data_IF_547853719291
#
_entry.id   IF_547853719291
#
_cell.length_a   1.000
_cell.length_b   1.000
_cell.length_c   1.000
_cell.angle_alpha   90.00
_cell.angle_beta   90.00
_cell.angle_gamma   90.00
#
_symmetry.space_group_name_H-M   'P 1'
#
loop_
_entity.id
_entity.type
_entity.pdbx_description
1 polymer ?
#
# COMPACT_ATOMS: atom_id res chain seq x y z
N UNK A 1 -41.16 -58.14 -38.68
CA UNK A 1 -40.05 -57.54 -38.60
C UNK A 1 -40.52 -56.38 -37.64
N UNK A 2 -42.04 -55.56 -37.71
CA UNK A 2 -42.47 -54.97 -36.97
C UNK A 2 -42.46 -54.93 -35.41
N UNK A 3 -42.65 -55.94 -34.90
CA UNK A 3 -42.23 -56.26 -33.47
C UNK A 3 -41.23 -55.73 -32.78
N UNK A 4 -39.85 -56.04 -33.34
CA UNK A 4 -38.74 -56.01 -32.96
C UNK A 4 -38.45 -54.25 -33.05
N UNK A 5 -38.74 -54.13 -34.03
CA UNK A 5 -38.56 -52.43 -34.33
C UNK A 5 -39.41 -51.11 -33.27
N UNK A 6 -40.26 -52.05 -32.35
CA UNK A 6 -41.58 -51.31 -31.74
C UNK A 6 -40.55 -51.57 -30.42
N UNK A 7 -40.06 -52.93 -29.67
CA UNK A 7 -39.19 -53.31 -28.60
C UNK A 7 -37.95 -52.48 -28.46
N UNK A 8 -37.55 -52.21 -29.68
CA UNK A 8 -36.19 -51.15 -29.92
C UNK A 8 -36.35 -49.89 -29.31
N UNK A 9 -37.82 -49.36 -30.17
CA UNK A 9 -37.86 -48.18 -29.89
C UNK A 9 -38.37 -47.93 -28.70
N UNK A 10 -38.95 -49.08 -27.99
CA UNK A 10 -39.39 -47.99 -26.04
C UNK A 10 -37.79 -48.82 -25.54
N UNK A 11 -36.78 -49.11 -26.15
CA UNK A 11 -35.57 -49.24 -25.01
C UNK A 11 -34.68 -47.92 -25.16
N UNK A 12 -34.59 -47.19 -26.29
CA UNK A 12 -34.12 -45.90 -26.83
C UNK A 12 -35.07 -44.97 -25.57
N UNK A 13 -36.05 -45.01 -25.78
CA UNK A 13 -36.94 -44.43 -24.93
C UNK A 13 -36.69 -44.26 -23.56
N UNK A 14 -36.50 -45.58 -23.40
CA UNK A 14 -36.10 -46.04 -21.68
C UNK A 14 -34.44 -45.42 -21.04
N UNK A 15 -33.62 -45.61 -22.15
CA UNK A 15 -32.52 -45.27 -22.12
C UNK A 15 -31.98 -43.78 -22.03
N UNK A 16 -32.56 -42.87 -23.11
CA UNK A 16 -32.51 -41.69 -23.11
C UNK A 16 -33.12 -41.05 -21.47
N UNK A 17 -34.27 -41.51 -21.09
CA UNK A 17 -35.03 -40.84 -19.59
C UNK A 17 -33.84 -41.08 -18.87
N UNK A 18 -33.00 -42.11 -18.64
CA UNK A 18 -31.90 -42.65 -17.34
C UNK A 18 -30.81 -42.15 -17.75
N UNK A 19 -30.30 -41.90 -19.15
CA UNK A 19 -29.41 -40.82 -19.51
C UNK A 19 -29.85 -39.37 -18.80
N UNK A 20 -30.32 -38.98 -19.02
CA UNK A 20 -31.75 -37.34 -18.44
C UNK A 20 -31.22 -37.43 -16.97
N UNK A 21 -31.88 -38.91 -16.26
CA UNK A 21 -32.09 -38.84 -14.79
C UNK A 21 -30.52 -38.40 -14.29
N UNK A 22 -29.68 -39.45 -14.74
CA UNK A 22 -28.42 -39.30 -13.99
C UNK A 22 -27.41 -38.03 -14.39
N UNK A 23 -27.48 -36.92 -15.61
CA UNK A 23 -26.97 -36.00 -15.65
C UNK A 23 -27.75 -34.86 -14.54
N UNK A 24 -29.02 -35.06 -14.17
CA UNK A 24 -29.31 -34.19 -13.22
C UNK A 24 -28.93 -34.27 -12.07
N UNK A 25 -28.62 -36.16 -11.64
CA UNK A 25 -28.15 -35.89 -10.58
C UNK A 25 -27.01 -35.53 -10.40
N UNK A 26 -25.98 -35.64 -11.32
CA UNK A 26 -24.61 -35.17 -11.84
C UNK A 26 -24.47 -33.73 -11.51
N UNK A 27 -25.76 -32.85 -11.92
CA UNK A 27 -25.74 -31.37 -11.53
C UNK A 27 -26.37 -30.93 -10.20
N UNK A 28 -27.43 -31.92 -9.21
CA UNK A 28 -27.75 -31.70 -7.73
C UNK A 28 -26.29 -32.07 -7.15
N UNK A 29 -25.18 -33.09 -7.16
CA UNK A 29 -23.99 -33.16 -6.76
C UNK A 29 -23.33 -31.95 -6.56
N UNK A 30 -23.26 -30.83 -7.53
CA UNK A 30 -22.03 -30.43 -7.45
C UNK A 30 -20.93 -31.06 -8.65
N UNK A 31 -21.28 -32.25 -9.01
CA UNK A 31 -19.95 -32.66 -9.83
C UNK A 31 -20.02 -32.45 -11.05
N UNK A 32 -20.59 -31.51 -11.53
CA UNK A 32 -20.54 -30.67 -13.25
C UNK A 32 -20.25 -29.22 -12.38
N UNK A 33 -19.01 -28.69 -12.87
CA UNK A 33 -18.94 -26.98 -12.38
C UNK A 33 -19.05 -26.73 -13.95
N UNK A 34 -20.23 -25.95 -14.49
CA UNK A 34 -19.86 -25.90 -15.36
C UNK A 34 -19.74 -23.75 -15.33
N UNK A 35 -18.38 -23.79 -15.82
CA UNK A 35 -17.83 -22.24 -16.10
C UNK A 35 -18.03 -21.51 -16.94
N UNK A 36 -19.45 -20.98 -17.04
CA UNK A 36 -19.76 -20.26 -17.80
C UNK A 36 -18.98 -19.01 -18.12
N UNK A 37 -18.15 -19.07 -19.57
CA UNK A 37 -17.33 -17.99 -19.69
C UNK A 37 -18.40 -16.57 -19.17
N UNK A 38 -18.32 -16.17 -18.30
CA UNK A 38 -18.74 -14.96 -17.76
C UNK A 38 -18.41 -13.72 -19.45
N UNK A 39 -18.75 -12.99 -19.78
CA UNK A 39 -18.38 -11.88 -20.84
C UNK A 39 -17.96 -10.91 -19.42
N UNK A 40 -17.10 -11.28 -19.14
CA UNK A 40 -16.11 -9.86 -18.56
C UNK A 40 -15.68 -8.94 -19.80
N UNK A 41 -16.92 -8.57 -19.67
CA UNK A 41 -17.60 -6.92 -20.01
C UNK A 41 -16.16 -6.49 -19.85
N UNK A 42 -15.13 -5.92 -21.00
CA UNK A 42 -14.04 -5.09 -20.92
C UNK A 42 -14.68 -4.61 -19.66
N UNK A 43 -14.09 -4.66 -18.61
CA UNK A 43 -13.91 -3.09 -17.79
C UNK A 43 -13.21 -2.45 -18.30
N UNK A 44 -13.69 -1.50 -19.48
CA UNK A 44 -12.89 -0.38 -20.06
C UNK A 44 -12.70 0.31 -18.70
N UNK A 45 -11.65 0.16 -17.63
CA UNK A 45 -10.59 1.06 -17.02
C UNK A 45 -11.48 2.55 -17.31
N UNK A 46 -12.10 2.93 -16.15
CA UNK A 46 -12.43 4.42 -15.90
C UNK A 46 -11.33 4.58 -15.46
N UNK A 47 -10.79 5.17 -16.30
CA UNK A 47 -9.54 5.80 -16.15
C UNK A 47 -8.50 5.42 -14.98
N UNK A 48 -7.08 4.69 -15.14
CA UNK A 48 -6.21 5.25 -14.50
C UNK A 48 -6.11 6.54 -13.91
N UNK A 49 -6.84 7.03 -13.65
CA UNK A 49 -6.97 8.94 -12.71
C UNK A 49 -6.90 8.42 -11.40
N UNK A 50 -5.68 8.32 -10.92
CA UNK A 50 -4.94 8.36 -9.35
C UNK A 50 -3.97 7.38 -9.03
N UNK A 51 -3.48 6.63 -9.97
CA UNK A 51 -2.20 6.50 -9.48
C UNK A 51 -1.28 6.13 -10.43
N UNK A 52 -0.15 5.78 -10.24
CA UNK A 52 0.84 5.48 -11.00
C UNK A 52 1.94 4.89 -10.61
N UNK A 53 2.51 3.83 -11.03
CA UNK A 53 3.57 2.97 -10.75
C UNK A 53 5.13 3.67 -11.13
N UNK A 54 6.04 4.36 -9.95
CA UNK A 54 6.94 5.18 -10.29
C UNK A 54 7.89 4.38 -9.50
N UNK A 55 8.76 4.15 -9.83
CA UNK A 55 10.48 3.88 -8.80
C UNK A 55 10.80 5.22 -8.44
N UNK A 56 10.97 5.50 -6.99
CA UNK A 56 11.55 6.35 -6.34
C UNK A 56 12.67 5.88 -5.71
N UNK A 57 13.52 7.18 -5.62
CA UNK A 57 14.66 6.60 -4.34
C UNK A 57 13.67 7.16 -2.85
N UNK A 58 14.28 6.32 -1.37
CA UNK A 58 14.01 6.35 -0.41
C UNK A 58 15.89 6.53 0.01
N UNK A 59 15.90 8.08 0.77
CA UNK A 59 17.11 8.05 1.63
C UNK A 59 17.24 7.64 2.86
N UNK A 60 18.27 6.97 3.60
CA UNK A 60 18.20 6.81 5.04
C UNK A 60 19.58 7.46 5.63
N UNK A 61 19.88 7.16 6.56
CA UNK A 61 21.47 7.08 7.58
C UNK A 61 20.94 5.29 8.14
N UNK A 62 22.56 5.40 7.99
CA UNK A 62 22.95 3.53 8.46
C UNK A 62 24.75 3.83 9.03
N UNK A 63 24.92 3.33 10.21
CA UNK A 63 26.46 4.20 10.24
C UNK A 63 27.02 5.40 9.97
N UNK A 64 25.99 6.43 10.19
CA UNK A 64 26.62 7.34 9.69
C UNK A 64 26.97 8.00 8.35
N UNK A 65 26.63 7.10 7.46
CA UNK A 65 26.33 7.54 5.74
C UNK A 65 25.20 7.52 5.13
N UNK A 66 24.53 8.64 4.54
CA UNK A 66 23.45 8.22 3.54
C UNK A 66 23.11 7.17 2.60
N UNK A 67 22.58 6.57 2.51
CA UNK A 67 21.97 5.18 1.84
C UNK A 67 21.38 5.58 0.60
N UNK A 68 21.09 5.08 -0.50
CA UNK A 68 20.06 5.21 -0.89
C UNK A 68 19.29 4.30 -1.60
N UNK A 69 17.99 3.51 -1.49
CA UNK A 69 17.40 2.62 -2.29
C UNK A 69 16.40 3.05 -2.91
N UNK A 70 16.19 2.39 -4.34
CA UNK A 70 15.09 2.21 -5.27
C UNK A 70 14.47 1.39 -4.80
N UNK A 71 12.57 1.77 -5.06
CA UNK A 71 11.78 0.89 -4.45
C UNK A 71 10.82 1.42 -5.63
N UNK A 72 10.02 0.30 -5.63
CA UNK A 72 9.29 0.51 -6.86
C UNK A 72 7.37 0.33 -5.95
N UNK A 73 7.11 1.95 -6.24
CA UNK A 73 5.56 2.04 -5.70
C UNK A 73 4.66 2.16 -6.65
N UNK A 74 3.30 2.22 -5.91
CA UNK A 74 2.07 2.51 -7.21
C UNK A 74 1.86 3.70 -5.97
N UNK A 75 1.69 5.56 -6.81
CA UNK A 75 1.84 6.65 -5.96
C UNK A 75 0.61 7.26 -6.55
N UNK A 76 -0.45 7.41 -5.55
CA UNK A 76 -1.40 8.19 -5.94
C UNK A 76 -0.92 9.50 -6.52
N UNK A 77 -2.19 10.31 -7.30
CA UNK A 77 -2.09 11.29 -7.59
C UNK A 77 -2.25 12.56 -6.47
N UNK A 78 -2.91 12.55 -5.67
CA UNK A 78 -3.47 13.31 -4.38
C UNK A 78 -2.46 13.31 -3.54
N UNK A 79 -2.30 14.84 -3.67
CA UNK A 79 -0.67 15.22 -3.05
C UNK A 79 -0.64 14.95 -1.09
N UNK A 80 -1.65 14.71 -0.64
CA UNK A 80 -1.66 14.15 0.69
C UNK A 80 -1.21 12.80 0.75
N UNK A 81 -2.02 12.04 0.00
CA UNK A 81 -2.24 10.34 0.07
C UNK A 81 -0.64 10.17 -0.45
N UNK A 82 -0.19 10.82 -1.48
CA UNK A 82 1.11 10.46 -1.96
C UNK A 82 2.18 10.57 -1.25
N UNK A 83 2.25 11.99 -0.14
CA UNK A 83 3.11 12.05 1.00
C UNK A 83 3.16 10.80 2.22
N UNK A 84 2.04 10.42 2.18
CA UNK A 84 1.98 9.34 2.93
C UNK A 84 2.30 8.19 2.62
N UNK A 85 2.13 8.00 1.14
CA UNK A 85 2.18 6.88 0.94
C UNK A 85 3.88 6.54 1.18
N UNK A 86 4.49 7.75 0.84
CA UNK A 86 5.98 8.21 1.03
C UNK A 86 6.92 7.79 1.76
N UNK A 87 5.98 8.22 2.79
CA UNK A 87 6.31 8.67 4.57
C UNK A 87 6.57 6.98 4.80
N UNK A 88 5.10 6.27 4.67
CA UNK A 88 4.94 4.62 5.09
C UNK A 88 5.81 4.12 4.42
N UNK A 89 6.65 4.24 2.78
CA UNK A 89 7.50 3.19 2.65
C UNK A 89 8.91 3.71 2.89
N UNK A 90 9.03 5.01 3.49
CA UNK A 90 10.04 5.29 4.03
C UNK A 90 10.44 4.85 5.16
N UNK A 91 9.71 4.58 6.06
CA UNK A 91 9.31 4.48 7.66
C UNK A 91 9.97 2.33 7.47
N UNK A 92 8.93 1.70 6.79
CA UNK A 92 8.97 0.37 6.01
C UNK A 92 10.26 -0.14 5.87
N UNK A 93 11.14 0.67 5.16
CA UNK A 93 12.23 0.87 4.71
C UNK A 93 13.37 0.62 5.79
N UNK A 94 13.06 1.79 6.90
CA UNK A 94 14.16 2.24 8.02
C UNK A 94 13.75 0.90 9.27
N UNK A 95 13.04 0.24 9.03
CA UNK A 95 12.54 -1.22 9.93
C UNK A 95 13.25 -1.88 9.46
N UNK A 96 12.91 -2.28 8.07
CA UNK A 96 13.87 -3.37 7.16
C UNK A 96 15.06 -3.56 7.39
N UNK A 97 15.98 -2.27 7.21
CA UNK A 97 17.16 -1.95 7.74
C UNK A 97 17.64 -2.10 9.38
N UNK A 98 16.57 -2.22 10.29
CA UNK A 98 16.89 -2.38 11.60
C UNK A 98 17.19 -1.32 12.71
N UNK A 99 17.23 0.04 11.40
CA UNK A 99 17.75 1.33 12.02
C UNK A 99 16.67 1.51 13.16
N UNK A 100 15.35 1.18 13.42
CA UNK A 100 14.45 1.42 13.98
C UNK A 100 14.34 -0.55 14.95
N UNK A 101 13.86 -0.55 15.88
CA UNK A 101 13.82 -2.02 16.79
C UNK A 101 11.89 -1.90 16.95
N UNK A 102 11.13 -0.98 16.17
CA UNK A 102 9.89 -1.13 16.46
C UNK A 102 8.74 -0.64 15.46
N UNK A 103 7.51 -1.23 14.55
CA UNK A 103 6.77 -0.58 13.96
C UNK A 103 6.56 0.80 13.85
N UNK A 104 6.82 1.45 13.24
CA UNK A 104 6.47 2.73 12.75
C UNK A 104 5.63 3.22 11.96
N UNK A 105 4.32 4.16 11.99
CA UNK A 105 3.25 3.88 10.80
C UNK A 105 3.29 5.74 10.98
N UNK A 106 3.01 6.32 9.60
CA UNK A 106 1.71 7.70 9.74
C UNK A 106 0.95 7.49 9.32
N UNK A 107 0.06 7.43 10.35
CA UNK A 107 -1.48 7.36 10.75
C UNK A 107 -2.19 8.49 9.92
N UNK A 108 -1.82 9.74 9.94
CA UNK A 108 -2.28 11.08 9.48
C UNK A 108 -1.55 11.80 8.86
N UNK A 109 -1.48 12.39 7.71
CA UNK A 109 -0.85 13.60 6.63
C UNK A 109 -1.58 14.22 6.59
N UNK A 110 -1.31 15.57 6.30
CA UNK A 110 -2.08 16.70 5.93
C UNK A 110 -1.34 17.33 5.27
N UNK A 111 -1.84 18.98 4.48
CA UNK A 111 -0.59 19.94 4.19
C UNK A 111 -1.90 21.06 4.29
N UNK A 112 -1.10 21.90 5.29
CA UNK A 112 -1.74 23.04 5.75
C UNK A 112 -1.49 23.94 4.43
N UNK A 113 -2.23 24.61 3.74
CA UNK A 113 -2.04 25.28 2.14
C UNK A 113 -1.24 26.63 2.56
N UNK A 114 -2.15 27.16 3.69
CA UNK A 114 -1.80 28.96 3.53
C UNK A 114 -0.12 28.93 3.98
N UNK A 115 0.30 28.06 4.85
CA UNK A 115 1.59 27.84 5.52
C UNK A 115 2.73 27.15 4.70
N UNK A 116 2.31 26.10 3.65
CA UNK A 116 2.94 25.60 3.11
C UNK A 116 3.67 24.34 3.93
N UNK A 117 3.15 24.20 5.15
CA UNK A 117 3.70 22.95 6.68
C UNK A 117 2.94 21.67 6.27
N UNK A 118 3.32 20.08 5.45
CA UNK A 118 3.07 19.45 5.91
C UNK A 118 3.13 18.72 7.30
N UNK A 119 1.81 18.06 7.69
CA UNK A 119 1.81 17.75 8.96
C UNK A 119 1.79 15.85 9.41
N UNK A 120 2.70 15.47 9.93
CA UNK A 120 2.15 14.05 10.18
C UNK A 120 2.38 13.61 11.42
N UNK A 121 1.62 12.81 11.80
CA UNK A 121 1.60 11.82 13.00
C UNK A 121 1.96 10.54 12.47
N UNK A 122 2.55 10.33 13.49
CA UNK A 122 3.33 8.96 13.83
C UNK A 122 2.10 8.10 15.06
N UNK A 123 1.94 6.92 14.74
CA UNK A 123 1.16 5.75 15.32
C UNK A 123 1.99 5.55 17.05
N UNK A 124 2.82 6.19 17.11
CA UNK A 124 4.02 5.95 18.92
C UNK A 124 5.39 6.68 18.18
N UNK A 125 5.89 6.76 18.80
CA UNK A 125 7.44 7.89 19.03
C UNK A 125 8.20 7.55 18.40
N UNK A 126 8.71 7.74 17.24
CA UNK A 126 9.63 6.84 16.31
C UNK A 126 11.23 6.53 16.94
N UNK A 127 11.70 7.44 18.21
CA UNK A 127 12.84 7.41 18.71
C UNK A 127 12.91 6.46 19.93
N UNK A 128 13.99 5.88 20.81
CA UNK A 128 14.27 5.22 22.00
C UNK A 128 14.80 6.24 23.35
N UNK A 129 15.10 6.00 24.04
CA UNK A 129 15.36 6.84 25.09
C UNK A 129 16.90 6.45 25.33
N UNK A 130 17.57 5.44 24.34
CA UNK A 130 18.95 5.17 25.09
C UNK A 130 19.36 6.08 23.37
N UNK A 131 18.96 6.19 22.39
CA UNK A 131 19.48 6.98 21.55
C UNK A 131 19.91 8.41 21.46
N UNK A 132 20.91 8.71 21.18
CA UNK A 132 21.74 10.24 20.87
C UNK A 132 20.89 11.08 20.42
N UNK A 133 21.12 12.07 20.42
CA UNK A 133 20.82 13.14 19.73
C UNK A 133 20.93 13.74 17.92
N UNK A 134 22.16 12.90 18.38
CA UNK A 134 22.71 12.81 16.47
C UNK A 134 21.88 11.62 15.50
N UNK A 135 21.77 10.52 16.62
CA UNK A 135 21.19 9.42 15.36
C UNK A 135 19.54 10.18 15.50
N UNK A 136 18.69 10.39 16.21
CA UNK A 136 17.64 10.32 16.14
C UNK A 136 17.74 11.97 15.16
N UNK A 137 18.56 12.82 15.12
CA UNK A 137 18.60 14.20 13.82
C UNK A 137 18.96 13.47 12.44
N UNK A 138 19.47 12.21 12.60
CA UNK A 138 20.43 11.81 11.07
C UNK A 138 18.73 11.16 10.65
N UNK A 139 18.03 10.37 11.57
CA UNK A 139 16.55 9.42 11.23
C UNK A 139 15.70 10.78 10.68
N UNK A 140 15.35 11.92 11.08
CA UNK A 140 14.59 13.59 11.20
C UNK A 140 15.01 13.89 9.24
N UNK A 141 16.92 13.87 9.41
CA UNK A 141 17.39 13.68 8.18
C UNK A 141 16.92 13.71 6.95
N UNK A 142 16.72 11.77 7.09
CA UNK A 142 16.99 10.81 6.13
C UNK A 142 15.64 10.81 5.34
N UNK A 143 14.24 11.07 6.24
CA UNK A 143 13.04 11.38 6.12
C UNK A 143 12.40 12.75 5.07
N UNK A 144 13.04 13.80 5.52
CA UNK A 144 13.40 15.05 4.74
C UNK A 144 13.95 14.81 3.83
N UNK A 145 14.68 14.10 3.60
CA UNK A 145 15.74 14.22 2.15
C UNK A 145 14.98 13.43 1.47
N UNK A 146 14.47 12.23 1.97
CA UNK A 146 13.31 11.31 0.90
C UNK A 146 12.28 12.45 0.34
N UNK A 147 11.69 13.53 1.54
CA UNK A 147 10.45 14.26 0.45
C UNK A 147 10.85 15.68 0.05
N UNK A 148 12.15 15.72 0.07
CA UNK A 148 12.77 16.75 -1.04
C UNK A 148 12.85 16.71 -2.13
N UNK A 149 13.03 15.10 -2.86
CA UNK A 149 12.90 15.13 -3.93
C UNK A 149 11.66 15.19 -4.55
N UNK A 150 10.70 14.99 -4.19
CA UNK A 150 9.51 15.61 -4.60
C UNK A 150 8.78 17.18 -4.42
N UNK A 151 8.35 17.51 -5.57
CA UNK A 151 7.35 18.26 -5.45
C UNK A 151 5.95 18.32 -4.79
N UNK A 152 5.92 18.71 -3.56
CA UNK A 152 4.29 18.70 -2.65
C UNK A 152 3.64 20.15 -2.51
N UNK A 153 4.54 21.28 -3.11
CA UNK A 153 4.42 22.43 -2.85
C UNK A 153 4.59 23.01 -1.27
N UNK A 154 5.16 22.07 -0.34
CA UNK A 154 5.51 22.33 1.09
C UNK A 154 7.30 22.94 1.21
N UNK A 155 7.42 23.59 2.11
CA UNK A 155 8.77 23.73 2.88
C UNK A 155 8.95 23.43 3.96
N UNK A 156 8.03 22.79 4.57
CA UNK A 156 8.63 21.97 6.18
C UNK A 156 7.32 21.21 6.52
N UNK A 157 8.39 19.78 7.62
CA UNK A 157 6.97 18.99 8.40
C UNK A 157 7.10 19.64 9.74
N UNK A 158 6.20 19.06 10.28
CA UNK A 158 5.90 19.48 11.65
C UNK A 158 5.34 17.87 12.13
N UNK A 159 6.01 17.49 13.30
CA UNK A 159 5.68 15.96 13.78
C UNK A 159 4.95 15.73 14.66
N UNK A 160 3.73 15.24 14.55
CA UNK A 160 2.76 14.53 15.72
C UNK A 160 3.11 13.21 15.91
N UNK A 161 2.98 12.39 17.10
CA UNK A 161 2.67 11.19 17.86
C UNK A 161 1.32 11.51 18.44
N UNK A 162 0.28 10.55 17.93
CA UNK A 162 -0.97 10.59 17.87
C UNK A 162 -2.11 11.86 18.03
N UNK A 163 -1.45 12.64 17.35
CA UNK A 163 -2.20 14.03 17.21
C UNK A 163 -1.63 15.30 18.34
N UNK A 164 -0.58 14.88 19.02
CA UNK A 164 0.03 15.47 19.95
C UNK A 164 1.63 15.94 19.05
N UNK A 165 1.78 17.10 19.46
CA UNK A 165 3.61 17.30 18.93
C UNK A 165 4.63 16.08 19.58
N UNK A 166 5.22 15.77 18.55
CA UNK A 166 6.22 14.67 19.00
C UNK A 166 6.97 15.38 20.59
N UNK A 167 7.48 14.34 21.33
CA UNK A 167 8.19 15.08 22.61
C UNK A 167 9.55 14.50 22.85
N UNK A 168 10.28 15.48 22.87
CA UNK A 168 11.75 14.51 22.94
C UNK A 168 12.72 15.27 23.85
N UNK A 169 13.60 14.95 24.57
CA UNK A 169 14.66 15.34 25.56
C UNK A 169 16.07 16.20 24.75
N UNK A 170 16.37 15.92 23.64
CA UNK A 170 17.19 15.91 22.95
C UNK A 170 16.79 17.12 21.60
N UNK A 171 16.13 16.71 21.00
CA UNK A 171 15.26 17.53 19.70
C UNK A 171 14.15 18.22 19.92
N UNK A 172 14.13 19.36 19.45
CA UNK A 172 12.41 20.10 20.00
C UNK A 172 11.76 20.69 18.52
N UNK A 173 10.70 19.45 18.49
CA UNK A 173 9.84 19.50 17.63
C UNK A 173 8.38 20.40 17.75
N UNK A 174 8.70 21.18 18.49
CA UNK A 174 7.48 22.38 18.72
C UNK A 174 7.09 23.29 17.35
N UNK A 175 8.30 22.93 16.44
CA UNK A 175 8.15 24.13 15.44
C UNK A 175 8.86 22.62 14.12
N UNK A 176 7.99 23.38 13.25
CA UNK A 176 8.19 23.08 11.60
C UNK A 176 9.43 22.47 11.66
N UNK A 177 10.12 21.30 11.32
CA UNK A 177 11.42 21.15 10.40
C UNK A 177 11.63 22.05 9.06
N UNK A 178 12.58 22.63 8.21
CA UNK A 178 12.75 22.57 7.10
C UNK A 178 12.75 21.70 5.89
N UNK A 179 12.43 21.30 5.10
CA UNK A 179 12.70 20.14 3.87
C UNK A 179 13.83 20.49 3.39
N UNK A 180 14.28 21.45 3.69
CA UNK A 180 16.32 21.75 3.10
C UNK A 180 17.19 21.09 3.42
N UNK A 181 16.31 20.55 5.28
CA UNK A 181 17.66 19.70 5.97
C UNK A 181 18.21 20.47 6.95
N UNK A 182 19.23 20.08 7.54
CA UNK A 182 19.88 20.29 8.59
C UNK A 182 21.53 20.14 8.44
N UNK A 183 21.67 19.21 7.47
CA UNK A 183 22.94 18.39 7.39
C UNK A 183 22.79 18.38 5.54
N UNK A 184 24.23 19.58 5.35
CA UNK A 184 24.67 19.55 3.68
C UNK A 184 25.72 18.43 3.34
#
# INVERSE_FOLDING_TARGET
MNKIKNTIKKLTITAIFLAIGFIFFCFYEQWIIIALPQNTGTFTSTAQQGYQKKSINLLYYKQEKMHKEQVGLVIPTEPIEKLQTIINAWLLLIEEENIVDKKITADTVTIAQQTKVGIVSFNQNPFNSEQSAYEKLLFIEGLLATIRQFDYGINALHFLVQQETLKDYHLDFTQSWPLEGFLE
#
